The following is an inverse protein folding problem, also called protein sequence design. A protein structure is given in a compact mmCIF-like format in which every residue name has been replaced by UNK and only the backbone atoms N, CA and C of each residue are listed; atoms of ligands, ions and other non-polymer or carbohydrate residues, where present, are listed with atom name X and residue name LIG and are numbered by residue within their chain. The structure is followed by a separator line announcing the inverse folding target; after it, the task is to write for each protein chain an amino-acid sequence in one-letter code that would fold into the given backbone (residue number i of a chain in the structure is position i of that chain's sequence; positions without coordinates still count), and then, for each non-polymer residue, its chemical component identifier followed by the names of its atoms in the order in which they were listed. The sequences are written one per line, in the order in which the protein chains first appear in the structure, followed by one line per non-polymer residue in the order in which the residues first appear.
data_IF_252744562241
#
_entry.id   IF_252744562241
#
_cell.length_a   1.000
_cell.length_b   1.000
_cell.length_c   1.000
_cell.angle_alpha   90.00
_cell.angle_beta   90.00
_cell.angle_gamma   90.00
#
_symmetry.space_group_name_H-M   'P 1'
#
loop_
_entity.id
_entity.type
_entity.pdbx_description
1 polymer ?
#
# COMPACT_ATOMS: atom_id res chain seq x y z
N UNK A 1 -7.63 -2.52 24.43
CA UNK A 1 -7.92 -2.05 23.03
C UNK A 1 -6.55 -1.91 22.06
N UNK A 2 -5.96 -2.71 21.06
CA UNK A 2 -5.68 -2.64 19.69
C UNK A 2 -6.14 -1.35 19.20
N UNK A 3 -5.16 -0.30 18.82
CA UNK A 3 -5.89 0.98 17.22
C UNK A 3 -4.53 0.27 16.36
N UNK A 4 -5.73 -0.15 15.37
CA UNK A 4 -4.73 -0.09 13.51
C UNK A 4 -5.12 0.76 13.11
N UNK A 5 -4.19 1.67 12.45
CA UNK A 5 -4.53 2.02 11.29
C UNK A 5 -4.03 1.54 10.26
N UNK A 6 -5.03 1.28 8.99
CA UNK A 6 -5.08 0.14 7.69
C UNK A 6 -5.01 1.12 6.29
N UNK A 7 -3.61 1.66 5.73
CA UNK A 7 -4.16 2.31 4.68
C UNK A 7 -2.98 1.50 3.73
N UNK A 8 -3.35 2.37 2.35
CA UNK A 8 -2.28 2.38 0.95
C UNK A 8 -0.96 2.91 1.34
N UNK A 9 -0.63 3.52 2.76
CA UNK A 9 0.47 3.91 2.97
C UNK A 9 1.55 3.38 3.47
N UNK A 10 2.95 3.78 3.10
CA UNK A 10 4.18 3.04 3.59
C UNK A 10 4.02 3.03 5.20
N UNK A 11 4.73 2.51 5.76
CA UNK A 11 4.94 2.40 7.18
C UNK A 11 5.47 3.81 7.65
N UNK A 12 6.51 3.69 7.43
CA UNK A 12 6.92 5.27 7.97
C UNK A 12 6.19 6.58 7.54
N UNK A 13 5.98 6.61 6.15
CA UNK A 13 4.66 7.52 6.35
C UNK A 13 3.50 7.03 7.29
N UNK A 14 2.84 6.42 7.51
CA UNK A 14 1.84 6.07 8.22
C UNK A 14 2.50 6.67 10.04
N UNK A 15 3.13 6.38 10.32
CA UNK A 15 3.34 6.32 11.87
C UNK A 15 3.84 7.78 11.75
N UNK A 16 3.99 8.98 10.93
CA UNK A 16 4.57 10.50 10.95
C UNK A 16 3.30 10.80 11.05
N UNK A 17 1.82 10.38 10.56
CA UNK A 17 0.51 10.83 10.83
C UNK A 17 -0.10 10.57 12.18
N UNK A 18 0.58 9.78 13.05
CA UNK A 18 0.04 9.03 14.35
C UNK A 18 1.35 9.07 16.00
N UNK A 19 2.57 10.30 15.17
CA UNK A 19 3.46 10.43 15.72
C UNK A 19 2.97 10.71 17.31
N UNK A 20 2.15 11.02 17.59
CA UNK A 20 2.42 11.44 19.34
C UNK A 20 1.91 9.88 20.30
N UNK A 21 1.27 8.99 19.11
CA UNK A 21 0.97 6.99 19.44
C UNK A 21 1.84 6.51 18.78
N UNK A 22 2.68 6.44 18.24
CA UNK A 22 3.15 5.71 17.17
C UNK A 22 3.69 4.77 17.85
N UNK A 23 4.76 4.88 18.77
CA UNK A 23 5.25 3.72 19.26
C UNK A 23 4.24 2.39 20.17
N UNK A 24 3.12 2.71 20.07
CA UNK A 24 1.52 2.54 20.57
C UNK A 24 0.83 1.81 20.06
N UNK A 25 1.11 1.73 18.54
CA UNK A 25 0.29 1.20 17.13
C UNK A 25 0.38 0.02 16.81
N UNK A 26 -0.53 -0.87 16.07
CA UNK A 26 -0.45 -1.80 15.15
C UNK A 26 -0.72 -0.76 14.39
N UNK A 27 0.14 -1.87 13.08
CA UNK A 27 0.06 -1.01 11.51
C UNK A 27 -0.73 -2.11 9.95
N UNK A 28 -1.17 -1.49 9.58
CA UNK A 28 -1.91 -2.18 8.67
C UNK A 28 -1.33 -1.73 7.59
N UNK A 29 -0.22 -1.88 6.25
CA UNK A 29 0.91 -0.83 5.22
C UNK A 29 -0.16 -1.46 4.21
N UNK A 30 0.61 -0.75 3.48
CA UNK A 30 0.34 -1.03 1.84
C UNK A 30 -0.57 -1.72 1.48
N UNK A 31 -2.16 -1.11 1.38
CA UNK A 31 -3.05 -2.37 1.41
C UNK A 31 -3.20 -3.72 2.57
N UNK A 32 -2.77 -3.86 3.01
CA UNK A 32 -2.36 -4.86 3.49
C UNK A 32 -1.24 -5.76 3.80
N UNK A 33 -0.88 -5.33 2.31
CA UNK A 33 0.74 -6.12 2.34
C UNK A 33 2.21 -6.26 3.32
N UNK A 34 2.01 -5.47 4.17
CA UNK A 34 2.34 -5.32 5.56
C UNK A 34 2.14 -4.98 6.71
N UNK A 35 2.16 -6.03 7.70
CA UNK A 35 1.75 -5.49 8.79
C UNK A 35 2.88 -5.56 10.03
N UNK A 36 2.96 -4.67 10.65
CA UNK A 36 3.76 -3.74 11.90
C UNK A 36 2.78 -4.09 12.98
N UNK A 37 3.53 -4.59 14.22
CA UNK A 37 3.40 -4.57 15.55
C UNK A 37 3.87 -3.08 16.48
N UNK A 38 3.51 -2.69 17.85
CA UNK A 38 4.21 -1.55 18.38
C UNK A 38 5.51 -1.62 17.84
N UNK A 39 5.63 -0.37 18.98
CA UNK A 39 7.06 -0.05 18.95
C UNK A 39 8.30 0.62 18.07
N UNK A 40 9.27 1.04 18.47
CA UNK A 40 10.34 2.02 17.62
C UNK A 40 11.86 1.26 17.26
N UNK A 41 12.54 0.42 16.13
CA UNK A 41 11.12 -0.50 15.11
C UNK A 41 9.84 -1.14 15.43
N UNK A 42 8.91 -0.50 15.11
CA UNK A 42 7.77 -2.19 14.61
C UNK A 42 8.80 -3.05 14.84
N UNK A 43 7.50 -3.92 15.50
CA UNK A 43 7.77 -5.68 14.76
C UNK A 43 6.84 -6.40 13.59
N UNK A 44 7.68 -6.49 12.41
CA UNK A 44 7.33 -6.76 11.27
C UNK A 44 6.36 -8.28 11.74
N UNK A 45 5.23 -8.26 12.02
CA UNK A 45 4.23 -9.20 12.32
C UNK A 45 3.56 -10.21 11.10
N UNK A 46 3.83 -9.62 9.48
CA UNK A 46 3.66 -10.30 7.83
C UNK A 46 3.64 -9.36 7.19
N UNK A 47 4.25 -10.04 6.16
CA UNK A 47 4.20 -9.43 4.88
C UNK A 47 3.71 -10.54 3.50
N UNK A 48 2.79 -9.78 2.61
CA UNK A 48 2.88 -10.51 1.12
C UNK A 48 3.62 -10.07 0.21
N UNK A 49 4.09 -10.94 -0.92
CA UNK A 49 5.26 -10.88 -1.72
C UNK A 49 4.85 -11.09 -2.45
N UNK A 50 5.11 -10.32 -3.85
CA UNK A 50 4.87 -10.50 -5.03
C UNK A 50 6.08 -11.56 -5.63
N UNK A 51 5.58 -12.46 -6.84
CA UNK A 51 6.30 -12.50 -7.33
C UNK A 51 7.59 -11.68 -8.47
N UNK A 52 8.88 -11.94 -7.88
CA UNK A 52 9.56 -10.70 -8.46
C UNK A 52 9.36 -10.69 -10.30
N UNK A 53 9.82 -11.59 -10.96
CA UNK A 53 9.66 -11.47 -12.48
C UNK A 53 8.06 -10.25 -13.11
N UNK A 54 7.16 -10.92 -12.28
CA UNK A 54 5.88 -10.01 -12.55
C UNK A 54 5.82 -8.91 -12.17
N UNK A 55 6.08 -8.75 -10.91
CA UNK A 55 6.49 -7.32 -10.63
C UNK A 55 7.27 -6.42 -11.27
N UNK A 56 8.12 -7.00 -11.50
CA UNK A 56 9.46 -5.95 -12.48
C UNK A 56 8.40 -5.92 -14.13
N UNK A 57 7.99 -7.07 -14.84
CA UNK A 57 7.64 -6.79 -16.00
C UNK A 57 5.87 -5.49 -15.75
N UNK A 58 5.83 -5.63 -14.71
CA UNK A 58 4.31 -4.31 -14.12
C UNK A 58 5.27 -2.97 -14.40
N UNK A 59 6.09 -3.24 -13.59
CA UNK A 59 6.90 -1.88 -13.59
C UNK A 59 7.75 -1.41 -14.61
N UNK A 60 7.97 -2.28 -15.67
CA UNK A 60 8.97 -1.54 -17.04
C UNK A 60 7.06 -1.20 -17.69
N UNK A 61 6.05 -1.98 -17.62
CA UNK A 61 5.24 -1.40 -18.39
C UNK A 61 4.56 0.04 -18.08
N UNK A 62 4.77 0.25 -16.53
CA UNK A 62 4.36 1.71 -15.83
C UNK A 62 5.40 2.61 -16.64
N UNK A 63 6.67 2.52 -16.54
CA UNK A 63 7.66 3.22 -17.22
C UNK A 63 7.82 3.13 -18.84
N UNK A 64 6.80 2.47 -19.77
CA UNK A 64 6.95 3.01 -20.97
C UNK A 64 5.22 3.63 -21.73
N UNK A 65 4.97 4.33 -20.20
CA UNK A 65 3.91 4.99 -20.21
C UNK A 65 4.37 6.87 -19.67
N UNK A 66 4.26 7.29 -20.81
CA UNK A 66 5.37 8.54 -20.77
C UNK A 66 5.32 9.66 -19.88
N UNK A 67 4.07 9.56 -18.78
CA UNK A 67 3.31 10.69 -18.11
C UNK A 67 3.37 9.92 -16.25
N UNK A 68 3.26 8.86 -16.56
CA UNK A 68 3.19 8.01 -15.56
C UNK A 68 5.09 7.49 -14.61
N UNK A 69 5.07 7.59 -13.50
CA UNK A 69 6.40 7.06 -12.69
C UNK A 69 5.92 5.77 -11.45
N UNK A 70 7.02 4.84 -12.03
CA UNK A 70 6.57 3.37 -11.11
C UNK A 70 7.49 3.70 -9.51
N UNK A 71 6.41 3.57 -8.32
CA UNK A 71 7.23 3.15 -7.23
C UNK A 71 7.09 2.25 -7.00
N UNK A 72 8.42 1.48 -6.36
CA UNK A 72 8.29 -0.31 -6.09
C UNK A 72 8.12 0.05 -4.23
N UNK A 73 7.51 -0.51 -4.11
CA UNK A 73 7.22 -0.66 -2.09
C UNK A 73 8.11 -1.69 -1.81
N UNK A 74 9.38 -1.73 -1.30
CA UNK A 74 9.38 -3.15 0.02
C UNK A 74 8.83 -2.77 1.35
N UNK A 75 9.25 -3.55 2.47
CA UNK A 75 8.69 -3.82 3.53
C UNK A 75 8.36 -2.38 3.93
N UNK A 76 9.18 -1.35 3.96
CA UNK A 76 9.58 -0.14 4.87
C UNK A 76 10.39 1.00 3.88
N UNK A 77 10.40 0.53 2.86
CA UNK A 77 11.40 1.38 1.75
C UNK A 77 10.45 1.26 0.91
N UNK A 78 10.42 2.91 0.41
CA UNK A 78 9.77 2.76 -1.33
C UNK A 78 11.05 3.18 -2.71
N UNK A 79 11.04 2.46 -3.36
CA UNK A 79 12.03 2.33 -4.58
C UNK A 79 11.58 3.17 -5.56
N UNK A 80 12.19 4.23 -5.89
CA UNK A 80 11.88 5.03 -7.57
C UNK A 80 12.96 5.06 -8.58
N UNK A 81 12.78 4.64 -9.91
CA UNK A 81 13.36 4.94 -11.12
C UNK A 81 12.62 6.26 -11.71
N UNK A 82 12.98 7.40 -11.24
CA UNK A 82 12.54 9.14 -11.60
C UNK A 82 12.99 8.95 -12.74
N UNK A 83 11.86 9.20 -14.17
CA UNK A 83 11.39 10.25 -15.12
C UNK A 83 11.80 11.38 -14.47
N UNK A 84 11.58 12.27 -13.67
CA UNK A 84 11.24 13.73 -13.56
C UNK A 84 11.71 13.79 -12.12
N UNK A 85 12.88 14.75 -11.51
CA UNK A 85 13.46 14.88 -10.31
C UNK A 85 12.09 15.77 -9.60
N UNK A 86 10.91 16.61 -9.79
CA UNK A 86 10.40 16.74 -8.94
C UNK A 86 9.21 15.58 -7.89
N UNK A 87 9.30 15.01 -8.79
CA UNK A 87 8.58 13.56 -8.02
C UNK A 87 9.16 12.73 -7.49
N UNK A 88 10.55 12.75 -7.20
CA UNK A 88 11.08 12.54 -5.91
C UNK A 88 10.71 13.55 -4.43
N UNK A 89 10.89 14.50 -4.88
CA UNK A 89 10.61 15.86 -3.95
C UNK A 89 9.22 15.77 -3.30
N UNK A 90 8.21 15.17 -4.36
CA UNK A 90 7.11 15.10 -4.24
C UNK A 90 6.84 13.78 -2.81
N UNK A 91 7.15 13.05 -3.72
CA UNK A 91 6.93 11.19 -2.69
C UNK A 91 7.62 11.46 -1.59
N UNK A 92 9.50 12.39 -1.56
CA UNK A 92 9.60 12.12 0.07
C UNK A 92 9.28 12.99 0.72
N UNK A 93 8.93 14.16 0.56
CA UNK A 93 8.60 15.21 1.29
C UNK A 93 6.83 15.62 1.80
N UNK A 94 6.14 15.42 0.37
CA UNK A 94 4.53 15.51 0.66
C UNK A 94 3.79 14.41 0.81
N UNK A 95 4.27 12.88 0.41
CA UNK A 95 3.26 11.83 0.67
C UNK A 95 4.46 11.15 1.81
N UNK A 96 6.08 11.50 1.85
CA UNK A 96 6.27 11.26 3.23
C UNK A 96 6.85 10.06 3.47
N UNK A 97 7.04 9.22 2.32
CA UNK A 97 7.81 7.69 2.46
C UNK A 97 9.45 7.97 2.46
N UNK A 98 9.70 6.82 3.23
CA UNK A 98 10.87 6.72 3.14
C UNK A 98 11.48 5.83 1.68
N UNK A 99 12.07 6.96 1.42
CA UNK A 99 12.48 6.57 -0.12
C UNK A 99 14.01 6.44 -1.10
N UNK A 100 14.40 5.35 -1.41
CA UNK A 100 15.29 5.35 -2.32
C UNK A 100 15.29 5.17 -3.74
N UNK A 101 16.47 5.98 -4.09
CA UNK A 101 16.34 5.67 -5.43
C UNK A 101 17.61 4.85 -6.33
N UNK A 102 16.97 3.83 -7.38
CA UNK A 102 17.55 3.11 -8.18
C UNK A 102 17.82 3.67 -9.64
N UNK A 103 19.05 2.73 -9.93
CA UNK A 103 19.36 3.37 -11.06
C UNK A 103 18.87 2.35 -12.26
N UNK A 104 17.89 1.30 -12.22
CA UNK A 104 16.73 0.46 -12.61
C UNK A 104 16.12 -0.37 -11.53
N UNK A 105 15.14 -0.80 -12.25
CA UNK A 105 13.69 -1.39 -11.47
C UNK A 105 14.77 -2.96 -10.97
N UNK A 106 15.86 -3.31 -11.74
CA UNK A 106 16.38 -4.52 -11.38
C UNK A 106 16.74 -4.52 -10.11
N UNK A 107 17.70 -3.78 -9.96
CA UNK A 107 18.23 -3.16 -8.51
C UNK A 107 17.88 -3.34 -7.01
N UNK A 108 16.54 -3.32 -7.51
CA UNK A 108 15.32 -3.83 -6.43
C UNK A 108 16.38 -4.71 -5.28
N UNK A 109 16.34 -4.28 -4.24
CA UNK A 109 17.68 -4.86 -3.06
C UNK A 109 16.75 -5.86 -2.08
N UNK A 110 15.16 -5.87 -2.15
CA UNK A 110 14.45 -6.42 -1.26
C UNK A 110 13.56 -7.54 -2.00
N UNK A 111 12.55 -7.47 -1.06
CA UNK A 111 11.27 -8.10 -1.76
C UNK A 111 10.19 -6.75 -2.01
N UNK A 112 9.39 -7.26 -2.94
CA UNK A 112 8.02 -6.17 -3.61
C UNK A 112 6.78 -6.94 -2.92
N UNK A 113 6.38 -5.88 -2.48
CA UNK A 113 4.89 -6.14 -1.68
C UNK A 113 3.61 -5.31 -2.23
N UNK A 114 4.39 -4.22 -2.91
CA UNK A 114 3.61 -3.27 -4.00
C UNK A 114 4.27 -2.40 -4.92
N UNK A 115 3.65 -2.71 -6.84
CA UNK A 115 3.89 -1.87 -7.18
C UNK A 115 3.03 -1.04 -7.74
N UNK A 116 3.38 0.48 -7.47
CA UNK A 116 2.43 1.90 -7.82
C UNK A 116 2.99 2.22 -8.97
N UNK A 117 1.81 3.16 -10.25
CA UNK A 117 2.11 3.92 -11.01
C UNK A 117 1.44 5.36 -10.28
N UNK A 118 2.20 6.03 -10.53
CA UNK A 118 2.03 7.55 -10.51
C UNK A 118 1.74 8.38 -11.09
N UNK A 119 0.53 9.11 -11.71
CA UNK A 119 -0.32 9.21 -12.73
C UNK A 119 -0.81 10.91 -12.36
N UNK A 120 0.30 11.92 -12.31
CA UNK A 120 -0.41 13.32 -12.13
C UNK A 120 -1.41 13.31 -12.90
N UNK A 121 -1.47 13.43 -13.93
CA UNK A 121 -3.11 13.57 -14.72
C UNK A 121 -4.06 12.73 -14.57
N UNK A 122 -4.21 11.68 -13.93
CA UNK A 122 -4.97 10.77 -13.07
C UNK A 122 -5.20 9.51 -13.04
N UNK A 123 -5.05 8.61 -12.57
CA UNK A 123 -4.81 7.34 -12.21
C UNK A 123 -6.25 6.15 -13.30
N UNK A 124 -7.43 7.32 -13.24
CA UNK A 124 -8.02 6.84 -14.30
C UNK A 124 -7.77 6.52 -15.06
N UNK A 125 -7.29 7.25 -16.38
CA UNK A 125 -6.58 7.52 -17.31
C UNK A 125 -6.01 5.84 -17.32
N UNK A 126 -5.24 5.97 -16.48
CA UNK A 126 -4.03 4.69 -16.76
C UNK A 126 -4.89 3.09 -16.36
N UNK A 127 -5.65 3.31 -15.23
CA UNK A 127 -6.22 2.29 -15.19
C UNK A 127 -6.93 1.34 -16.56
N UNK A 128 -7.72 1.33 -17.14
CA UNK A 128 -8.39 0.97 -18.60
C UNK A 128 -7.12 0.05 -19.63
N UNK A 129 -5.76 0.50 -19.02
CA UNK A 129 -4.53 0.30 -19.85
C UNK A 129 -3.78 -0.87 -19.36
N UNK A 130 -3.54 -0.91 -17.74
CA UNK A 130 -3.01 -1.37 -16.86
C UNK A 130 -3.86 -2.79 -16.57
N UNK A 131 -4.96 -2.39 -15.74
CA UNK A 131 -5.89 -3.03 -15.20
C UNK A 131 -5.83 -4.71 -15.71
N UNK A 132 -7.00 -4.35 -16.89
CA UNK A 132 -7.13 -5.77 -17.86
C UNK A 132 -5.84 -6.46 -18.07
N UNK A 133 -4.85 -6.02 -18.01
CA UNK A 133 -3.37 -6.98 -18.02
C UNK A 133 -3.10 -7.66 -17.20
N UNK A 134 -3.28 -7.04 -15.73
CA UNK A 134 -2.79 -7.71 -14.57
C UNK A 134 -3.33 -8.17 -13.46
N UNK A 135 -5.23 -7.68 -14.09
CA UNK A 135 -6.14 -8.35 -13.27
C UNK A 135 -6.55 -9.80 -12.43
N UNK A 136 -6.16 -10.77 -13.36
CA UNK A 136 -5.77 -12.23 -13.11
C UNK A 136 -4.40 -12.25 -12.57
N UNK A 137 -3.72 -11.40 -12.00
CA UNK A 137 -2.32 -11.78 -11.70
C UNK A 137 -2.25 -10.90 -10.33
N UNK A 138 -2.67 -9.35 -10.48
CA UNK A 138 -2.33 -8.73 -8.94
C UNK A 138 -3.92 -8.25 -8.96
N UNK A 139 -3.91 -7.91 -7.45
CA UNK A 139 -5.07 -6.71 -7.33
C UNK A 139 -4.59 -5.37 -7.44
N UNK A 140 -5.52 -4.39 -7.82
CA UNK A 140 -5.09 -3.39 -8.38
C UNK A 140 -6.45 -2.42 -7.56
N UNK A 141 -5.89 -1.20 -7.53
CA UNK A 141 -7.35 -0.30 -6.35
C UNK A 141 -6.48 0.63 -7.16
N UNK A 142 -7.32 2.33 -7.44
CA UNK A 142 -6.89 3.30 -7.57
C UNK A 142 -7.28 4.20 -6.00
N UNK A 143 -5.97 4.41 -6.15
CA UNK A 143 -5.40 5.12 -4.31
C UNK A 143 -5.74 6.32 -4.57
N UNK A 144 -6.44 7.73 -3.97
CA UNK A 144 -6.55 8.67 -4.74
C UNK A 144 -6.33 9.22 -5.79
N UNK A 145 -6.41 10.32 -6.58
CA UNK A 145 -6.41 11.01 -7.49
C UNK A 145 -5.45 10.16 -8.24
N UNK A 146 -3.98 9.99 -8.17
CA UNK A 146 -3.21 10.27 -9.13
C UNK A 146 -2.66 8.51 -8.64
N UNK A 147 -2.90 7.75 -8.34
CA UNK A 147 -2.25 6.46 -7.84
C UNK A 147 -2.80 5.02 -8.54
N UNK A 148 -2.38 4.37 -8.87
CA UNK A 148 -3.10 2.94 -9.29
C UNK A 148 -1.93 2.08 -8.50
N UNK A 149 -2.76 1.27 -7.70
CA UNK A 149 -1.57 0.60 -6.67
C UNK A 149 -1.80 -1.42 -7.58
N UNK A 150 -0.90 -1.87 -7.13
CA UNK A 150 -1.10 -2.79 -7.61
C UNK A 150 -0.22 -3.98 -6.21
N UNK A 151 -0.84 -4.96 -5.96
CA UNK A 151 -0.25 -5.76 -5.20
C UNK A 151 -1.29 -7.85 -4.67
N UNK A 152 -0.55 -8.14 -4.12
CA UNK A 152 -1.57 -9.63 -3.78
C UNK A 152 -2.20 -9.34 -2.50
N UNK A 153 -2.14 -8.32 -1.49
CA UNK A 153 -3.34 -8.53 -1.14
C UNK A 153 -4.39 -7.14 -0.50
N UNK A 154 -4.97 -7.79 0.09
CA UNK A 154 -6.06 -6.47 0.36
C UNK A 154 -6.27 -6.05 1.64
N UNK A 155 -6.74 -4.84 1.96
CA UNK A 155 -7.38 -5.08 3.68
C UNK A 155 -7.82 -5.44 4.86
N UNK A 156 -8.87 -6.30 3.98
CA UNK A 156 -9.27 -7.91 4.25
C UNK A 156 -7.90 -8.41 4.68
N UNK A 157 -7.20 -9.04 3.99
CA UNK A 157 -6.26 -10.31 3.69
C UNK A 157 -5.53 -10.13 4.83
N UNK A 158 -4.98 -8.68 4.85
CA UNK A 158 -4.06 -8.05 5.63
C UNK A 158 -4.68 -8.03 7.61
N UNK A 159 -6.22 -7.91 7.06
CA UNK A 159 -6.49 -7.59 8.44
C UNK A 159 -6.97 -9.30 9.26
N UNK A 160 -7.08 -10.17 8.13
CA UNK A 160 -7.42 -12.00 8.56
C UNK A 160 -5.80 -12.11 8.98
N UNK A 161 -4.49 -11.95 8.35
CA UNK A 161 -3.63 -12.07 9.11
C UNK A 161 -3.12 -11.53 9.89
N UNK A 162 -3.83 -10.01 10.54
CA UNK A 162 -3.29 -9.22 11.86
C UNK A 162 -4.00 -10.40 12.91
N UNK A 163 -5.35 -10.41 12.68
CA UNK A 163 -5.66 -11.15 13.49
C UNK A 163 -5.05 -12.42 14.21
N UNK A 164 -4.18 -13.44 13.32
CA UNK A 164 -3.47 -14.79 13.21
C UNK A 164 -2.51 -14.06 14.07
N UNK A 165 -1.80 -12.75 13.79
CA UNK A 165 -0.72 -12.69 14.44
C UNK A 165 -0.66 -12.18 15.73
N UNK A 166 -1.68 -11.64 16.16
CA UNK A 166 -2.18 -11.40 17.37
C UNK A 166 -3.56 -12.41 18.13
N UNK A 167 -3.60 -13.20 17.93
CA UNK A 167 -4.53 -14.74 18.53
C UNK A 167 -5.64 -13.63 18.76
N UNK A 168 -6.06 -13.08 18.02
CA UNK A 168 -7.67 -11.70 17.59
C UNK A 168 -8.35 -12.76 16.99
N UNK A 169 -9.62 -12.79 17.00
CA UNK A 169 -10.90 -13.07 16.13
C UNK A 169 -11.55 -12.20 15.40
N UNK A 170 -11.75 -12.24 14.21
CA UNK A 170 -12.39 -11.21 13.49
C UNK A 170 -13.24 -10.81 13.67
N UNK A 171 -14.31 -11.89 14.50
CA UNK A 171 -15.79 -11.18 15.10
C UNK A 171 -15.26 -10.30 16.73
N UNK A 172 -14.08 -9.89 16.93
CA UNK A 172 -13.63 -9.14 18.16
C UNK A 172 -13.28 -7.62 17.25
N UNK A 173 -13.21 -7.70 16.50
CA UNK A 173 -12.59 -6.48 15.37
C UNK A 173 -13.86 -5.53 15.15
N UNK A 174 -13.50 -4.09 15.35
CA UNK A 174 -14.81 -2.95 14.54
C UNK A 174 -13.27 -2.11 14.38
N UNK A 175 -14.05 -1.99 13.02
CA UNK A 175 -13.48 -1.58 11.29
C UNK A 175 -14.27 -0.26 10.39
N UNK A 176 -13.36 0.55 10.69
CA UNK A 176 -14.14 1.95 9.83
C UNK A 176 -13.48 2.23 8.44
N UNK A 177 -14.19 2.27 7.68
CA UNK A 177 -14.03 2.44 6.18
C UNK A 177 -15.10 3.73 5.64
N UNK A 178 -14.34 4.26 4.36
CA UNK A 178 -14.83 5.15 3.48
C UNK A 178 -14.61 4.86 1.95
N UNK A 179 -14.23 4.09 1.82
CA UNK A 179 -13.42 3.85 0.13
C UNK A 179 -13.20 2.48 -0.14
N UNK A 180 -13.59 2.34 -1.25
CA UNK A 180 -13.78 0.74 -2.38
C UNK A 180 -12.92 0.12 -1.69
N UNK A 181 -11.52 0.36 -1.63
CA UNK A 181 -9.97 -0.45 -1.13
C UNK A 181 -10.23 -0.81 1.15
N UNK A 182 -11.27 -0.26 1.87
CA UNK A 182 -11.67 -0.77 2.58
C UNK A 182 -12.82 -1.66 3.02
N UNK A 183 -13.68 -2.06 1.78
CA UNK A 183 -14.78 -2.74 1.25
C UNK A 183 -14.14 -4.72 2.08
N UNK A 184 -12.71 -4.93 1.51
CA UNK A 184 -12.47 -6.34 1.81
C UNK A 184 -12.17 -6.32 3.32
N UNK A 185 -11.70 -4.92 4.02
CA UNK A 185 -11.94 -5.16 5.66
C UNK A 185 -13.15 -5.06 6.26
N UNK A 186 -13.61 -3.99 6.22
CA UNK A 186 -15.54 -4.15 6.81
C UNK A 186 -16.03 -5.20 6.39
N UNK A 187 -16.20 -6.36 5.23
CA UNK A 187 -16.21 -7.53 5.16
C UNK A 187 -16.01 -8.72 6.03
N UNK A 188 -14.28 -8.25 6.33
CA UNK A 188 -13.89 -9.42 7.05
C UNK A 188 -13.98 -9.23 8.73
N UNK A 189 -14.43 -8.01 9.06
CA UNK A 189 -14.35 -8.12 10.47
C UNK A 189 -15.88 -7.93 11.45
N UNK A 190 -16.05 -8.03 12.32
CA UNK A 190 -17.33 -8.58 12.83
C UNK A 190 -18.18 -7.46 13.35
N UNK A 191 -17.80 -6.06 13.25
CA UNK A 191 -18.24 -4.96 13.84
C UNK A 191 -17.72 -4.01 12.40
N UNK A 192 -18.12 -3.87 11.39
CA UNK A 192 -17.85 -2.93 10.20
C UNK A 192 -18.84 -1.20 10.44
N UNK A 193 -18.19 -0.49 10.16
CA UNK A 193 -19.13 0.79 9.86
C UNK A 193 -18.22 1.55 9.07
N UNK A 194 -19.45 2.15 8.21
CA UNK A 194 -19.15 2.70 6.88
C UNK A 194 -19.13 4.17 7.75
N UNK A 195 -18.20 4.98 7.28
CA UNK A 195 -18.62 6.74 7.31
C UNK A 195 -19.47 7.12 6.72
N UNK A 196 -20.14 8.15 6.25
CA UNK A 196 -20.97 9.08 6.49
C UNK A 196 -20.37 9.74 5.00
N UNK A 197 -19.39 9.96 5.29
CA UNK A 197 -18.50 10.64 3.99
C UNK A 197 -17.94 9.85 2.79
N UNK A 198 -18.09 8.37 3.20
CA UNK A 198 -17.96 7.46 2.34
C UNK A 198 -18.23 7.39 0.81
N UNK A 199 -17.63 6.64 -0.30
CA UNK A 199 -17.78 7.08 -2.05
C UNK A 199 -19.20 6.30 -1.88
N UNK A 200 -20.22 6.77 -3.25
CA UNK A 200 -21.11 6.23 -3.29
C UNK A 200 -21.32 4.61 -3.42
#
# INVERSE_FOLDING_TARGET
ILFCPASGRQYHSLRRLFAPAADELTYLCENGAVLFGPDNPGQLLGKTVMERERALALAHQIMDIPECEVLISGVNTSYLCPKKRDVVDHIRYFVGNNLAILPTVEDMPEDIVKVSAYCPQGAVEVQPVLGPKWENTFHHAIAGEAWLDFNLANKGTGLEQLCQALDVKPEEVMAFGDNFNDLPMLEAAGCPYIMDNAAP
#
